data_IF_059539603737
#
_entry.id   IF_059539603737
#
_cell.length_a   1.000
_cell.length_b   1.000
_cell.length_c   1.000
_cell.angle_alpha   90.00
_cell.angle_beta   90.00
_cell.angle_gamma   90.00
#
_symmetry.space_group_name_H-M   'P 1'
#
loop_
_entity.id
_entity.type
_entity.pdbx_description
1 polymer ?
#
# COMPACT_ATOMS: atom_id res chain seq x y z
N UNK A 1 6.09 -5.69 -28.53
CA UNK A 1 4.92 -6.41 -27.10
C UNK A 1 5.10 -5.40 -25.93
N UNK A 2 3.89 -4.88 -26.23
CA UNK A 2 3.57 -3.86 -25.13
C UNK A 2 2.59 -4.47 -23.62
N UNK A 3 3.60 -3.96 -22.12
CA UNK A 3 3.09 -4.97 -21.32
C UNK A 3 2.19 -4.54 -20.89
N UNK A 4 0.87 -5.04 -20.81
CA UNK A 4 -0.36 -4.20 -19.93
C UNK A 4 0.37 -4.15 -18.33
N UNK A 5 -0.04 -2.95 -17.75
CA UNK A 5 -0.48 -2.98 -16.75
C UNK A 5 -1.90 -2.91 -16.29
N UNK A 6 -2.12 -3.85 -15.10
CA UNK A 6 -3.21 -4.17 -14.72
C UNK A 6 -3.20 -2.99 -13.61
N UNK A 7 -4.77 -2.29 -14.45
CA UNK A 7 -5.04 -1.08 -13.88
C UNK A 7 -5.68 -1.16 -11.98
N UNK A 8 -5.84 -2.12 -11.75
CA UNK A 8 -6.27 -2.91 -10.55
C UNK A 8 -5.50 -3.34 -9.87
N UNK A 9 -4.96 -3.78 -8.89
CA UNK A 9 -4.64 -4.86 -8.15
C UNK A 9 -5.87 -4.78 -6.42
N UNK A 10 -5.94 -5.55 -6.15
CA UNK A 10 -6.80 -6.25 -4.97
C UNK A 10 -6.80 -7.42 -3.96
N UNK A 11 -6.56 -7.01 -3.29
CA UNK A 11 -6.32 -7.66 -1.80
C UNK A 11 -7.85 -7.97 -0.88
N UNK A 12 -7.85 -8.94 0.05
CA UNK A 12 -8.88 -9.00 1.22
C UNK A 12 -8.50 -9.51 1.91
N UNK A 13 -8.66 -9.37 3.67
CA UNK A 13 -8.96 -10.22 4.74
C UNK A 13 -9.80 -9.98 5.58
N UNK A 14 -10.39 -10.62 6.15
CA UNK A 14 -11.77 -10.60 7.51
C UNK A 14 -10.24 -10.43 8.81
N UNK A 15 -10.53 -9.64 9.48
CA UNK A 15 -10.30 -9.31 10.99
C UNK A 15 -10.68 -9.28 11.87
N UNK A 16 -10.64 -10.12 13.06
CA UNK A 16 -11.94 -9.91 14.36
C UNK A 16 -10.93 -9.10 15.23
N UNK A 17 -11.28 -7.63 14.53
CA UNK A 17 -11.36 -6.35 15.41
C UNK A 17 -12.14 -5.53 14.45
N UNK A 18 -12.63 -4.55 15.45
CA UNK A 18 -13.46 -3.47 15.06
C UNK A 18 -12.98 -2.66 13.99
N UNK A 19 -13.22 -1.78 13.39
CA UNK A 19 -12.60 -0.68 12.03
C UNK A 19 -11.80 0.49 12.98
N UNK A 20 -12.91 0.45 14.65
CA UNK A 20 -11.75 1.68 14.91
C UNK A 20 -10.83 0.82 15.93
N UNK A 21 -10.29 -0.31 15.90
CA UNK A 21 -9.26 -0.71 16.88
C UNK A 21 -8.26 -0.86 15.41
N UNK A 22 -8.71 -1.28 13.83
CA UNK A 22 -7.50 -1.39 12.84
C UNK A 22 -7.35 -0.03 12.35
N UNK A 23 -8.33 0.77 12.31
CA UNK A 23 -8.11 2.14 11.34
C UNK A 23 -6.34 3.06 12.27
N UNK A 24 -6.17 3.02 13.79
CA UNK A 24 -4.80 3.48 14.19
C UNK A 24 -3.60 2.49 13.52
N UNK A 25 -3.88 1.54 13.11
CA UNK A 25 -2.71 0.63 12.31
C UNK A 25 -2.49 1.10 11.19
N UNK A 26 -3.49 0.92 10.11
CA UNK A 26 -3.26 1.00 9.22
C UNK A 26 -3.78 2.82 8.19
N UNK A 27 -3.86 3.34 9.47
CA UNK A 27 -3.42 4.95 9.21
C UNK A 27 -2.15 5.66 9.60
N UNK A 28 -1.38 4.76 10.63
CA UNK A 28 -0.10 5.38 10.81
C UNK A 28 0.97 4.92 9.94
N UNK A 29 1.04 5.64 8.97
CA UNK A 29 2.14 5.21 7.58
C UNK A 29 3.11 4.75 8.05
N UNK A 30 4.06 5.05 9.17
CA UNK A 30 5.38 4.29 9.34
C UNK A 30 5.31 2.78 9.87
N UNK A 31 3.92 2.30 10.03
CA UNK A 31 4.05 1.15 10.56
C UNK A 31 3.93 0.24 8.78
N UNK A 32 3.55 0.65 7.62
CA UNK A 32 4.10 0.22 6.44
C UNK A 32 5.31 -0.92 6.36
N UNK A 33 6.69 -0.34 7.11
CA UNK A 33 7.62 -1.09 7.31
C UNK A 33 7.85 -2.19 8.04
N UNK A 34 6.57 -2.45 8.57
CA UNK A 34 6.46 -3.36 9.58
C UNK A 34 5.90 -4.56 8.90
N UNK A 35 4.66 -4.46 7.90
CA UNK A 35 4.17 -5.42 7.18
C UNK A 35 4.35 -5.95 5.73
N UNK A 36 4.94 -4.56 5.11
CA UNK A 36 5.50 -4.87 3.50
C UNK A 36 6.53 -5.32 3.64
N UNK A 37 7.18 -6.24 2.51
CA UNK A 37 8.36 -6.85 2.35
C UNK A 37 9.31 -6.10 2.00
N UNK A 38 8.43 -5.08 1.09
CA UNK A 38 9.05 -4.19 0.32
C UNK A 38 9.80 -2.81 0.80
N UNK A 39 8.96 -2.06 1.34
CA UNK A 39 9.04 -0.92 2.22
C UNK A 39 9.78 -1.25 3.14
N UNK A 40 10.80 -0.59 3.11
CA UNK A 40 12.20 -0.58 4.33
C UNK A 40 11.50 0.20 5.67
N UNK A 41 11.33 1.80 4.83
CA UNK A 41 11.00 2.57 6.23
C UNK A 41 10.18 4.01 4.93
N UNK A 42 9.13 4.26 6.16
CA UNK A 42 8.55 5.42 5.63
C UNK A 42 8.89 6.83 6.92
N UNK A 43 9.17 7.97 5.85
CA UNK A 43 9.48 9.31 6.56
C UNK A 43 8.26 10.09 6.36
N UNK A 44 7.53 10.43 7.24
CA UNK A 44 6.05 11.29 7.28
C UNK A 44 6.63 12.88 7.44
N UNK A 45 6.03 13.85 6.30
CA UNK A 45 6.93 15.06 6.24
C UNK A 45 6.12 15.71 7.57
N UNK A 46 6.94 16.34 8.28
CA UNK A 46 6.67 17.39 9.06
C UNK A 46 5.40 16.37 10.85
N UNK A 47 6.11 15.30 10.37
CA UNK A 47 5.58 14.10 11.95
C UNK A 47 4.21 14.12 12.29
N UNK A 48 3.59 14.31 13.57
CA UNK A 48 2.47 13.63 13.75
C UNK A 48 1.26 12.69 13.12
N UNK A 49 0.08 12.92 12.76
CA UNK A 49 -1.00 12.01 12.85
C UNK A 49 -1.19 12.08 10.97
N UNK A 50 -1.45 11.54 10.57
CA UNK A 50 -1.84 11.17 8.98
C UNK A 50 -3.42 12.33 8.97
N UNK A 51 -3.05 12.70 7.80
CA UNK A 51 -4.41 13.39 8.01
C UNK A 51 -4.45 13.62 6.04
N UNK A 52 -5.73 14.47 5.29
CA UNK A 52 -5.66 14.24 4.48
C UNK A 52 -4.55 15.44 3.50
N UNK A 53 -4.02 15.04 3.15
CA UNK A 53 -2.72 15.93 2.19
C UNK A 53 -1.26 15.71 2.69
N UNK A 54 -1.36 14.82 4.13
CA UNK A 54 0.43 14.61 4.23
C UNK A 54 1.05 13.73 3.21
N UNK A 55 2.33 13.79 2.93
CA UNK A 55 3.35 14.06 2.15
C UNK A 55 4.46 13.04 2.62
N UNK A 56 4.83 11.82 2.45
CA UNK A 56 6.03 11.18 2.75
C UNK A 56 6.74 10.73 1.92
N UNK A 57 8.07 10.13 2.42
CA UNK A 57 8.64 9.68 1.47
C UNK A 57 8.95 7.95 2.19
N UNK A 58 8.77 7.21 0.98
CA UNK A 58 9.38 5.79 1.29
C UNK A 58 10.69 5.47 0.84
N UNK A 59 11.05 4.52 1.71
CA UNK A 59 12.55 3.79 0.99
C UNK A 59 11.99 2.58 0.97
N UNK A 60 12.18 1.60 -0.58
CA UNK A 60 11.77 0.39 -0.95
C UNK A 60 12.73 -0.40 -1.30
N UNK A 61 12.71 -1.43 -0.93
CA UNK A 61 13.96 -2.49 -1.36
C UNK A 61 13.52 -3.99 -2.29
N UNK A 62 14.15 -4.01 -2.96
CA UNK A 62 14.11 -5.64 -3.97
C UNK A 62 15.23 -6.11 -3.58
N UNK A 63 15.90 -7.05 -2.89
CA UNK A 63 17.29 -7.44 -3.15
C UNK A 63 18.26 -6.55 -2.78
N UNK A 64 19.04 -6.04 -3.83
CA UNK A 64 19.78 -5.12 -3.08
C UNK A 64 19.31 -3.78 -3.76
N UNK A 65 18.72 -3.72 -4.73
CA UNK A 65 17.99 -3.22 -5.39
C UNK A 65 16.93 -2.21 -3.98
N UNK A 66 17.55 -0.51 -4.09
CA UNK A 66 16.77 0.19 -3.09
C UNK A 66 16.55 1.89 -4.06
N UNK A 67 15.50 2.26 -3.70
CA UNK A 67 14.72 3.31 -4.55
C UNK A 67 13.68 3.98 -3.64
N UNK A 68 13.70 5.20 -4.06
CA UNK A 68 12.71 6.23 -2.75
C UNK A 68 11.53 6.18 -4.21
N UNK A 69 10.25 6.24 -3.21
CA UNK A 69 8.99 6.80 -3.91
C UNK A 69 8.46 8.07 -2.49
N UNK A 70 7.89 9.03 -3.42
CA UNK A 70 6.57 10.42 -2.82
C UNK A 70 5.56 9.62 -2.76
N UNK A 71 5.00 9.97 -1.82
CA UNK A 71 3.58 10.01 -1.68
C UNK A 71 2.54 10.94 -0.82
N UNK A 72 1.34 11.19 -1.03
CA UNK A 72 0.73 11.83 -0.69
C UNK A 72 -0.50 11.30 -0.45
N UNK A 73 -1.00 11.33 0.65
CA UNK A 73 -2.46 11.34 1.47
C UNK A 73 -3.50 11.76 0.22
N UNK A 74 -4.10 11.23 -0.15
CA UNK A 74 -5.30 11.69 -1.70
C UNK A 74 -6.72 11.73 -1.28
N UNK A 75 -7.20 10.64 -0.20
CA UNK A 75 -8.35 10.36 0.39
C UNK A 75 -8.00 9.55 1.91
N UNK A 76 -8.92 10.38 2.79
CA UNK A 76 -8.86 10.21 4.38
C UNK A 76 -9.77 10.32 4.81
N UNK A 77 -10.65 8.93 5.13
CA UNK A 77 -11.96 9.35 5.88
C UNK A 77 -11.99 7.81 6.94
N UNK A 78 -12.20 8.52 8.01
CA UNK A 78 -11.85 8.10 9.49
C UNK A 78 -12.60 6.60 10.02
N UNK A 79 -11.68 5.41 10.03
CA UNK A 79 -12.56 4.23 10.08
C UNK A 79 -13.04 3.61 8.83
N UNK A 80 -12.68 4.04 8.10
CA UNK A 80 -13.19 3.71 6.42
C UNK A 80 -12.31 3.85 5.31
N UNK A 81 -11.36 4.72 5.22
CA UNK A 81 -10.15 4.39 3.87
C UNK A 81 -9.25 5.67 4.14
N UNK A 82 -7.91 5.27 3.91
CA UNK A 82 -6.87 6.35 3.43
C UNK A 82 -6.15 5.38 2.07
N UNK A 83 -6.03 6.42 1.24
CA UNK A 83 -5.55 6.26 0.14
C UNK A 83 -3.96 7.16 -0.10
N UNK A 84 -3.15 6.89 -0.99
CA UNK A 84 -2.30 7.35 -1.27
C UNK A 84 -1.63 7.25 -2.34
N UNK A 85 -1.40 8.59 -3.33
CA UNK A 85 -0.77 8.51 -4.43
C UNK A 85 0.33 8.59 -4.43
N UNK A 86 0.92 7.77 -5.44
CA UNK A 86 2.71 7.82 -5.32
C UNK A 86 2.77 8.56 -6.56
N UNK A 87 4.00 9.83 -6.21
CA UNK A 87 4.26 10.59 -7.37
C UNK A 87 4.80 9.97 -8.13
N UNK A 88 5.80 8.99 -7.94
CA UNK A 88 6.81 8.47 -8.99
C UNK A 88 6.43 8.06 -9.62
N UNK A 89 5.44 6.95 -9.94
CA UNK A 89 4.67 6.28 -10.96
C UNK A 89 3.28 6.22 -11.32
N UNK A 90 2.71 7.21 -10.36
CA UNK A 90 1.29 7.77 -10.51
C UNK A 90 0.04 6.57 -9.95
N UNK A 91 0.77 5.90 -9.14
CA UNK A 91 -0.17 4.56 -8.46
C UNK A 91 -1.18 5.17 -7.53
N UNK A 92 -2.20 4.72 -7.17
CA UNK A 92 -2.94 4.54 -5.70
C UNK A 92 -2.66 3.94 -5.25
N UNK A 93 -2.21 3.47 -3.78
CA UNK A 93 -2.29 2.61 -2.96
C UNK A 93 -3.60 2.99 -1.62
N UNK A 94 -4.43 2.14 -1.58
CA UNK A 94 -5.51 2.55 -0.35
C UNK A 94 -5.49 1.30 0.37
N UNK A 95 -6.06 1.15 2.27
CA UNK A 95 -6.88 0.26 2.70
C UNK A 95 -8.23 1.09 2.66
N UNK A 96 -9.04 -0.03 2.98
CA UNK A 96 -10.87 0.40 3.05
C UNK A 96 -11.21 -1.01 4.23
N UNK A 97 -11.91 0.10 5.16
CA UNK A 97 -12.36 -0.32 5.92
C UNK A 97 -13.81 -0.95 5.71
N UNK A 98 -14.54 -1.96 6.11
CA UNK A 98 -15.46 -2.40 5.76
C UNK A 98 -16.02 -3.31 7.09
N UNK A 99 -17.20 -2.66 8.20
CA UNK A 99 -17.72 -3.43 9.12
C UNK A 99 -18.02 -5.12 8.85
N UNK A 100 -17.51 -6.25 9.39
CA UNK A 100 -18.57 -7.37 9.28
C UNK A 100 -19.72 -7.43 10.13
N UNK A 101 -20.69 -8.08 9.67
CA UNK A 101 -21.92 -8.40 10.55
C UNK A 101 -21.55 -9.44 12.25
N UNK A 102 -20.31 -9.75 12.26
CA UNK A 102 -19.47 -10.33 13.88
C UNK A 102 -18.82 -9.35 14.32
N UNK A 103 -18.81 -8.41 13.93
CA UNK A 103 -18.40 -7.27 14.63
C UNK A 103 -16.77 -7.25 14.15
N UNK A 104 -16.28 -7.54 13.29
CA UNK A 104 -14.86 -7.53 12.73
C UNK A 104 -14.72 -6.29 11.43
N UNK A 105 -13.35 -6.53 11.13
CA UNK A 105 -13.37 -5.70 10.06
C UNK A 105 -13.11 -6.38 8.80
N UNK A 106 -13.55 -6.05 7.62
CA UNK A 106 -13.20 -6.31 5.82
C UNK A 106 -11.76 -5.31 5.69
N UNK A 107 -10.52 -5.47 5.57
CA UNK A 107 -9.64 -4.85 4.78
C UNK A 107 -9.27 -5.19 3.54
N UNK A 108 -9.41 -4.60 2.70
CA UNK A 108 -9.33 -4.57 1.39
C UNK A 108 -8.16 -3.16 1.07
N UNK A 109 -6.84 -3.95 0.63
CA UNK A 109 -6.01 -3.14 -0.07
C UNK A 109 -5.48 -3.38 -1.34
N UNK A 110 -5.44 -1.97 -2.25
CA UNK A 110 -6.07 -1.54 -3.78
C UNK A 110 -4.99 -1.21 -4.04
N UNK A 111 -3.84 -1.45 -5.13
CA UNK A 111 -3.27 -0.73 -6.22
C UNK A 111 -3.89 -0.60 -7.28
N UNK A 112 -4.35 0.85 -7.34
CA UNK A 112 -4.89 1.35 -8.66
C UNK A 112 -3.96 2.29 -9.59
N UNK A 113 -3.96 1.65 -10.79
CA UNK A 113 -3.07 2.38 -11.68
C UNK A 113 -3.66 2.95 -13.37
N UNK A 114 -5.11 3.41 -12.74
CA UNK A 114 -6.28 4.23 -13.94
C UNK A 114 -5.32 4.91 -15.25
N UNK A 115 -4.51 5.36 -15.11
CA UNK A 115 -3.48 6.04 -16.21
C UNK A 115 -1.95 5.05 -16.68
N UNK A 116 -2.08 4.11 -16.25
CA UNK A 116 -0.66 3.68 -16.01
C UNK A 116 0.19 3.73 -15.19
N UNK A 117 0.96 3.46 -15.17
CA UNK A 117 2.70 4.05 -14.29
C UNK A 117 3.79 4.62 -15.13
N UNK A 118 4.46 5.69 -14.70
CA UNK A 118 5.27 6.70 -15.41
C UNK A 118 6.53 5.62 -16.52
N UNK A 119 6.98 6.50 -17.68
CA UNK A 119 7.54 5.40 -18.62
C UNK A 119 8.63 5.11 -17.34
N UNK A 120 9.58 5.94 -16.83
CA UNK A 120 10.93 5.74 -15.49
C UNK A 120 10.29 4.30 -14.79
N UNK A 121 9.13 4.57 -14.46
CA UNK A 121 8.83 2.97 -13.44
C UNK A 121 8.32 1.87 -14.39
N UNK A 122 7.71 1.94 -15.82
CA UNK A 122 8.08 0.72 -16.63
C UNK A 122 9.34 0.34 -17.35
N UNK A 123 9.99 1.38 -17.72
CA UNK A 123 11.64 0.99 -17.66
C UNK A 123 12.26 -0.13 -16.27
N UNK A 124 12.06 0.84 -15.20
CA UNK A 124 13.20 0.24 -14.21
C UNK A 124 12.26 -1.37 -13.55
N UNK A 125 10.93 -1.25 -13.70
CA UNK A 125 9.98 -2.44 -13.62
C UNK A 125 10.86 -3.56 -14.81
N UNK A 126 10.63 -3.20 -16.34
CA UNK A 126 11.06 -4.21 -16.85
C UNK A 126 12.47 -4.39 -17.55
N UNK A 127 13.54 -4.10 -17.04
CA UNK A 127 15.43 -3.78 -16.79
C UNK A 127 15.66 -4.28 -15.54
N UNK A 128 15.17 -4.30 -14.61
CA UNK A 128 15.63 -4.63 -13.12
C UNK A 128 14.88 -5.31 -12.30
N UNK A 129 13.39 -4.95 -12.12
CA UNK A 129 12.27 -5.75 -11.10
C UNK A 129 11.65 -7.03 -12.36
N UNK A 130 12.39 -7.92 -12.96
CA UNK A 130 11.65 -8.63 -13.69
C UNK A 130 10.98 -8.97 -14.43
N UNK A 131 10.41 -7.74 -14.92
CA UNK A 131 9.67 -7.53 -15.70
C UNK A 131 7.90 -6.86 -14.66
N UNK A 132 7.16 -6.98 -15.61
CA UNK A 132 5.45 -6.70 -15.35
C UNK A 132 4.62 -7.81 -14.43
N UNK A 133 4.79 -8.31 -15.15
CA UNK A 133 4.39 -9.67 -14.75
C UNK A 133 4.90 -10.34 -13.53
N UNK A 134 6.46 -10.63 -13.39
CA UNK A 134 6.33 -11.05 -12.23
C UNK A 134 6.72 -9.88 -11.43
N UNK A 135 6.70 -8.79 -11.76
CA UNK A 135 6.98 -7.63 -10.62
C UNK A 135 5.48 -7.16 -9.71
N UNK A 136 4.31 -7.91 -10.61
CA UNK A 136 2.62 -7.79 -10.32
C UNK A 136 2.65 -8.64 -9.55
N UNK A 137 3.45 -10.10 -9.42
CA UNK A 137 2.84 -11.34 -8.93
C UNK A 137 3.53 -10.80 -7.39
N UNK A 138 4.33 -10.45 -7.88
CA UNK A 138 5.25 -9.76 -6.18
C UNK A 138 4.48 -9.37 -5.25
N UNK A 139 3.98 -8.12 -6.39
CA UNK A 139 3.29 -6.96 -5.42
C UNK A 139 1.80 -7.75 -4.92
N UNK A 140 1.39 -8.39 -5.64
CA UNK A 140 0.25 -9.19 -5.07
C UNK A 140 0.54 -10.11 -4.02
N UNK A 141 1.62 -10.71 -3.83
CA UNK A 141 2.05 -11.61 -2.57
C UNK A 141 2.48 -10.97 -1.45
N UNK A 142 3.06 -9.29 -1.55
CA UNK A 142 3.42 -8.73 -0.75
C UNK A 142 2.13 -7.88 -0.32
N UNK A 143 1.31 -7.78 -1.07
CA UNK A 143 0.32 -7.27 -0.32
C UNK A 143 -0.68 -8.26 0.63
N UNK A 144 -0.64 -9.28 0.33
CA UNK A 144 -1.40 -10.54 1.32
C UNK A 144 -0.72 -10.64 2.67
N UNK A 145 1.10 -10.80 2.04
CA UNK A 145 1.70 -10.42 3.57
C UNK A 145 1.82 -9.83 4.56
N UNK A 146 1.45 -8.14 3.93
CA UNK A 146 0.70 -6.80 4.58
C UNK A 146 -0.59 -7.10 5.00
N UNK A 147 -0.88 -7.79 4.37
CA UNK A 147 -2.80 -8.35 5.20
C UNK A 147 -2.51 -9.35 6.73
N UNK A 148 -2.18 -10.10 6.43
CA UNK A 148 -1.94 -11.19 7.34
C UNK A 148 -1.19 -10.71 8.15
N UNK A 149 -0.07 -9.79 8.22
CA UNK A 149 0.75 -9.27 9.38
C UNK A 149 -0.25 -7.86 10.15
N UNK A 150 -0.98 -7.44 9.72
CA UNK A 150 -2.10 -6.37 9.97
C UNK A 150 -3.30 -7.06 10.60
N UNK A 151 -3.72 -8.35 10.68
CA UNK A 151 -4.53 -9.20 10.97
C UNK A 151 -3.96 -9.68 12.19
N UNK A 152 -2.26 -10.11 11.98
CA UNK A 152 -1.89 -10.60 13.31
C UNK A 152 -1.87 -9.96 14.77
N UNK A 153 -1.54 -8.56 14.06
CA UNK A 153 -1.33 -7.27 15.38
C UNK A 153 -3.01 -6.96 15.53
N UNK A 154 -3.55 -6.74 14.72
CA UNK A 154 -4.99 -6.35 15.28
C UNK A 154 -5.86 -6.98 16.16
N UNK A 155 -5.33 -8.54 15.73
CA UNK A 155 -5.98 -9.61 16.85
C UNK A 155 -5.47 -10.05 18.03
N UNK A 156 -4.23 -9.43 18.52
CA UNK A 156 -3.36 -9.59 19.37
C UNK A 156 -3.58 -8.74 20.64
#
# INVERSE_FOLDING_TARGET
MTTQIEPLLEETIEVDASPARVWPLVSDLRRMASWSPQVQKTLVRGGGPSRLGTRTLNVNRRGLLVWPTRAKVVRFEPHREIALRIKDNFTVWSFTLEPTDAGGTRITQRREAPQGISNTSVRLTDKVLGGQEQFTAELRDGMRQTLVRIKAEAEA
#
